data_IF_369338931491
#
_entry.id   IF_369338931491
#
_cell.length_a   1.000
_cell.length_b   1.000
_cell.length_c   1.000
_cell.angle_alpha   90.00
_cell.angle_beta   90.00
_cell.angle_gamma   90.00
#
_symmetry.space_group_name_H-M   'P 1'
#
loop_
_entity.id
_entity.type
_entity.pdbx_description
1 polymer ?
#
# COMPACT_ATOMS: atom_id res chain seq x y z
N UNK A 1 -15.95 -1.28 3.54
CA UNK A 1 -15.94 -2.02 5.15
C UNK A 1 -14.63 -2.55 5.79
N UNK A 2 -14.01 -3.06 6.64
CA UNK A 2 -13.08 -3.84 6.78
C UNK A 2 -12.80 -4.20 8.03
N UNK A 3 -12.67 -5.80 8.13
CA UNK A 3 -13.27 -6.52 9.58
C UNK A 3 -11.46 -6.90 10.07
N UNK A 4 -11.09 -6.89 11.09
CA UNK A 4 -9.87 -7.40 12.05
C UNK A 4 -9.40 -8.40 11.12
N UNK A 5 -8.18 -8.26 11.18
CA UNK A 5 -6.81 -9.35 10.60
C UNK A 5 -7.61 -9.67 8.70
N UNK A 6 -7.94 -8.46 7.81
CA UNK A 6 -8.16 -8.81 6.91
C UNK A 6 -6.73 -7.66 6.41
N UNK A 7 -6.41 -8.00 5.02
CA UNK A 7 -5.26 -7.69 4.37
C UNK A 7 -5.64 -7.56 2.86
N UNK A 8 -5.18 -6.06 2.30
CA UNK A 8 -5.35 -5.80 1.36
C UNK A 8 -3.69 -5.74 0.67
N UNK A 9 -3.56 -6.16 -0.27
CA UNK A 9 -1.58 -6.89 -0.70
C UNK A 9 -1.21 -5.40 -1.44
N UNK A 10 -0.09 -4.74 -1.97
CA UNK A 10 0.25 -4.05 -2.57
C UNK A 10 -0.16 -3.67 -3.74
N UNK A 11 -0.63 -2.42 -3.86
CA UNK A 11 -1.08 -2.35 -5.41
C UNK A 11 -0.86 -0.71 -5.62
N UNK A 12 -0.70 -0.51 -6.93
CA UNK A 12 -1.36 1.02 -7.31
C UNK A 12 -2.74 1.39 -7.61
N UNK A 13 -3.36 2.70 -7.04
CA UNK A 13 -4.70 2.58 -6.94
C UNK A 13 -5.00 2.53 -8.67
N UNK A 14 -5.87 1.90 -9.56
CA UNK A 14 -6.20 2.58 -10.95
C UNK A 14 -6.52 3.59 -11.38
N UNK A 15 -5.52 3.57 -12.74
CA UNK A 15 -5.11 4.58 -12.98
C UNK A 15 -4.32 6.00 -12.51
N UNK A 16 -3.11 5.74 -11.96
CA UNK A 16 -2.45 6.80 -10.98
C UNK A 16 -3.35 7.15 -10.55
N UNK A 17 -4.71 7.05 -9.73
CA UNK A 17 -5.26 7.81 -9.15
C UNK A 17 -4.58 8.20 -7.71
N UNK A 18 -4.66 9.64 -7.49
CA UNK A 18 -4.66 10.30 -5.70
C UNK A 18 -6.00 9.61 -5.29
N UNK A 19 -5.32 9.35 -3.80
CA UNK A 19 -7.22 8.67 -3.30
C UNK A 19 -6.87 9.56 -1.78
N UNK A 20 -7.78 9.86 -0.80
CA UNK A 20 -7.90 10.19 0.44
C UNK A 20 -8.84 9.10 1.23
N UNK A 21 -8.30 8.87 2.67
CA UNK A 21 -9.35 8.08 3.12
C UNK A 21 -9.42 9.11 4.53
N UNK A 22 -10.87 8.36 5.30
CA UNK A 22 -11.05 9.01 6.40
C UNK A 22 -11.46 8.04 7.54
N UNK A 23 -10.69 8.00 8.61
CA UNK A 23 -10.95 6.72 9.45
C UNK A 23 -12.20 6.61 10.23
N UNK A 24 -13.39 6.74 9.97
CA UNK A 24 -14.50 6.92 10.60
C UNK A 24 -15.10 6.41 12.00
N UNK A 25 -14.21 4.90 12.06
CA UNK A 25 -14.11 4.27 12.92
C UNK A 25 -13.30 3.12 13.17
N UNK A 26 -12.86 2.87 14.17
CA UNK A 26 -11.54 1.64 14.37
C UNK A 26 -10.14 2.44 13.62
N UNK A 27 -9.16 1.76 12.94
CA UNK A 27 -7.85 1.76 12.18
C UNK A 27 -7.68 1.07 11.05
N UNK A 28 -6.77 1.75 10.64
CA UNK A 28 -6.07 0.84 9.34
C UNK A 28 -4.43 1.19 9.67
N UNK A 29 -3.75 0.09 9.48
CA UNK A 29 -1.89 -0.16 8.70
C UNK A 29 -1.76 0.46 7.26
N UNK A 30 -1.09 1.21 7.10
CA UNK A 30 -0.74 1.18 5.65
C UNK A 30 0.80 1.21 5.64
N UNK A 31 1.57 0.66 4.31
CA UNK A 31 2.74 0.30 3.89
C UNK A 31 3.22 0.83 3.01
N UNK A 32 3.89 2.07 2.68
CA UNK A 32 4.00 2.78 1.69
C UNK A 32 5.57 2.49 1.09
N UNK A 33 4.88 2.25 -0.02
CA UNK A 33 6.60 3.12 -1.24
C UNK A 33 6.77 3.61 -1.87
N UNK A 34 7.45 4.54 -1.81
CA UNK A 34 7.25 5.89 -2.43
C UNK A 34 7.61 5.38 -4.52
N UNK A 35 7.12 5.85 -5.55
CA UNK A 35 6.99 5.24 -7.05
C UNK A 35 8.17 5.95 -7.15
N UNK A 36 9.34 5.79 -6.80
CA UNK A 36 10.36 5.65 -7.75
C UNK A 36 10.70 4.57 -8.88
N UNK A 37 10.82 5.03 -10.59
CA UNK A 37 11.84 4.00 -11.19
C UNK A 37 11.88 2.95 -11.01
N UNK A 38 12.90 2.77 -9.83
CA UNK A 38 13.16 1.20 -9.41
C UNK A 38 12.24 0.58 -8.68
N UNK A 39 11.55 1.02 -7.80
CA UNK A 39 10.13 0.34 -7.30
C UNK A 39 9.09 -0.19 -8.23
N UNK A 40 8.98 0.75 -9.38
CA UNK A 40 7.98 0.79 -10.32
C UNK A 40 8.13 -0.47 -10.78
N UNK A 41 9.49 -0.71 -11.43
CA UNK A 41 10.19 -1.98 -12.42
C UNK A 41 10.55 -3.51 -11.55
N UNK A 42 10.81 -3.08 -10.16
CA UNK A 42 10.28 -4.19 -8.96
C UNK A 42 8.56 -4.17 -8.81
N UNK A 43 8.08 -3.81 -8.85
CA UNK A 43 6.11 -4.00 -8.13
C UNK A 43 5.73 -4.60 -10.07
N UNK A 44 5.95 -4.07 -11.12
CA UNK A 44 5.92 -4.73 -12.23
C UNK A 44 6.78 -5.92 -12.42
N UNK A 45 7.93 -6.39 -11.87
CA UNK A 45 8.09 -7.67 -11.58
C UNK A 45 7.53 -9.04 -10.70
N UNK A 46 7.24 -8.17 -9.73
CA UNK A 46 6.43 -8.54 -8.73
C UNK A 46 5.28 -9.05 -8.93
N UNK A 47 3.90 -8.30 -9.53
CA UNK A 47 2.74 -8.56 -10.52
C UNK A 47 2.88 -9.59 -11.01
N UNK A 48 4.18 -9.29 -12.52
CA UNK A 48 4.07 -10.71 -13.41
C UNK A 48 4.54 -12.22 -13.03
N UNK A 49 5.44 -11.94 -11.55
CA UNK A 49 5.75 -12.93 -11.38
C UNK A 49 4.79 -14.51 -10.98
N UNK A 50 3.90 -14.18 -10.45
CA UNK A 50 2.61 -15.07 -9.89
C UNK A 50 3.06 -15.36 -8.62
N UNK A 51 3.94 -14.41 -7.94
CA UNK A 51 4.57 -14.78 -6.65
C UNK A 51 3.84 -13.91 -5.49
N UNK A 52 3.19 -13.24 -5.76
CA UNK A 52 2.41 -12.24 -4.74
C UNK A 52 2.17 -12.60 -3.56
N UNK A 53 1.54 -13.80 -3.30
CA UNK A 53 1.00 -14.64 -2.12
C UNK A 53 2.35 -15.12 -1.43
N UNK A 54 3.47 -15.09 -1.84
CA UNK A 54 4.95 -15.94 -1.21
C UNK A 54 5.68 -14.42 -0.73
N UNK A 55 5.66 -13.30 -1.35
CA UNK A 55 6.73 -12.55 -0.98
C UNK A 55 5.76 -11.27 -0.84
N UNK A 56 6.07 -10.78 -0.09
CA UNK A 56 5.71 -9.13 1.00
C UNK A 56 7.29 -8.40 0.01
N UNK A 57 5.79 -7.82 -0.76
CA UNK A 57 6.66 -6.46 -1.47
C UNK A 57 8.08 -5.40 -0.61
N UNK A 58 7.25 -5.21 0.23
CA UNK A 58 7.96 -3.82 1.33
C UNK A 58 9.65 -4.22 1.59
N UNK A 59 9.66 -6.01 2.04
CA UNK A 59 11.02 -6.46 2.08
C UNK A 59 11.85 -6.33 0.72
N UNK A 60 10.90 -6.27 -0.30
CA UNK A 60 12.34 -6.19 -1.99
C UNK A 60 12.41 -4.28 -2.42
N UNK A 61 12.34 -3.23 -1.61
CA UNK A 61 12.39 -2.03 -1.69
C UNK A 61 13.47 -1.45 -0.73
N UNK A 62 14.08 -0.32 -0.81
CA UNK A 62 14.86 0.05 -0.07
C UNK A 62 14.40 1.00 1.03
N UNK A 63 13.43 1.48 0.86
CA UNK A 63 12.50 1.97 1.81
C UNK A 63 11.16 2.00 1.46
N UNK A 64 10.65 1.37 2.53
CA UNK A 64 9.43 1.03 3.01
C UNK A 64 8.26 1.74 4.01
N UNK A 65 7.52 2.94 4.73
CA UNK A 65 6.76 3.36 5.06
C UNK A 65 5.89 2.96 6.46
N UNK A 66 5.65 2.45 7.43
CA UNK A 66 5.24 1.80 8.25
C UNK A 66 4.11 2.98 8.61
N UNK A 67 2.74 3.55 7.92
CA UNK A 67 2.22 3.90 8.84
C UNK A 67 0.20 3.39 10.01
N UNK A 68 0.43 3.78 10.96
CA UNK A 68 -0.91 3.49 11.69
C UNK A 68 -2.00 5.01 11.94
N UNK A 69 -3.24 4.67 10.90
CA UNK A 69 -4.32 5.46 10.66
C UNK A 69 -5.34 5.21 12.15
N UNK A 70 -5.16 6.05 13.04
CA UNK A 70 -6.43 5.96 14.24
C UNK A 70 -7.99 6.78 13.86
N UNK A 71 -8.42 6.54 14.33
CA UNK A 71 -10.03 6.80 14.29
C UNK A 71 -9.90 8.55 14.06
N UNK A 72 -10.53 9.16 13.67
CA UNK A 72 -10.89 10.46 13.17
C UNK A 72 -9.47 11.27 12.34
N UNK A 73 -8.33 10.32 11.67
CA UNK A 73 -7.43 10.57 10.80
C UNK A 73 -7.98 11.00 9.53
N UNK A 74 -7.49 11.61 8.75
CA UNK A 74 -7.86 11.87 7.25
C UNK A 74 -6.46 11.66 6.87
N UNK A 75 -6.19 10.69 5.57
CA UNK A 75 -4.97 10.30 4.99
C UNK A 75 -5.16 11.02 3.26
N UNK A 76 -3.97 10.98 2.80
CA UNK A 76 -4.00 11.46 1.54
C UNK A 76 -2.72 10.85 0.98
N UNK A 77 -2.77 10.15 0.06
CA UNK A 77 -1.75 9.06 -0.79
C UNK A 77 -2.10 9.89 -2.74
N UNK A 78 -0.58 10.34 -2.68
CA UNK A 78 -0.31 10.92 -3.77
C UNK A 78 -0.03 9.63 -5.08
N UNK A 79 -0.55 10.46 -5.95
CA UNK A 79 0.05 9.26 -7.72
C UNK A 79 1.41 9.50 -7.49
#
# INVERSE_FOLDING_TARGET
MSVKGCFTDFHIDFGGTSVWYHVFRGGKIFWLIPPTLHNLALYEEWVLSGKQSDIFLGDRVERCQRIELKQGYTFFIPS
#
